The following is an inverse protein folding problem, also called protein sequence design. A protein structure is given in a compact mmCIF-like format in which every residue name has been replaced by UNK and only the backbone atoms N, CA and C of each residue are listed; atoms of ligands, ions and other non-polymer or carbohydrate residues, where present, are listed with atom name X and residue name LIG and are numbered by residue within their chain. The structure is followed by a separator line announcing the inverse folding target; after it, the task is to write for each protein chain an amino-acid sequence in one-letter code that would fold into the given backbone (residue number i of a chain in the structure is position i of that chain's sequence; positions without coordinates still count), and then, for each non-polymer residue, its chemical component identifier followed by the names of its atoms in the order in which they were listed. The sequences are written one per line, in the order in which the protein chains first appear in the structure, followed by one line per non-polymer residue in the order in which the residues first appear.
data_IF_917991074696
#
_entry.id   IF_917991074696
#
_cell.length_a   1.000
_cell.length_b   1.000
_cell.length_c   1.000
_cell.angle_alpha   90.00
_cell.angle_beta   90.00
_cell.angle_gamma   90.00
#
_symmetry.space_group_name_H-M   'P 1'
#
loop_
_entity.id
_entity.type
_entity.pdbx_description
1 polymer ?
#
# COMPACT_ATOMS: atom_id res chain seq x y z
N UNK A 1 -29.86 19.94 27.06
CA UNK A 1 -29.94 18.42 27.65
C UNK A 1 -30.18 17.64 26.82
N UNK A 2 -28.98 17.46 25.68
CA UNK A 2 -28.58 16.19 25.16
C UNK A 2 -27.43 15.95 24.76
N UNK A 3 -26.28 15.71 25.22
CA UNK A 3 -24.97 15.41 24.90
C UNK A 3 -24.51 13.93 24.85
N UNK A 4 -24.76 13.71 23.34
CA UNK A 4 -23.92 12.29 22.91
C UNK A 4 -22.78 12.58 23.41
N UNK A 5 -21.84 11.95 24.30
CA UNK A 5 -21.18 11.45 24.62
C UNK A 5 -20.15 10.48 23.81
N UNK A 6 -19.56 10.87 22.39
CA UNK A 6 -19.06 10.06 21.45
C UNK A 6 -18.55 8.80 22.12
N UNK A 7 -19.30 7.73 22.08
CA UNK A 7 -18.39 6.43 22.67
C UNK A 7 -17.47 5.89 22.20
N UNK A 8 -16.17 6.66 22.29
CA UNK A 8 -14.89 6.28 21.39
C UNK A 8 -14.12 6.38 22.75
N UNK A 9 -14.26 7.12 23.36
CA UNK A 9 -13.19 6.97 24.81
C UNK A 9 -13.13 5.54 25.55
N UNK A 10 -11.95 4.72 25.17
CA UNK A 10 -11.43 3.56 25.46
C UNK A 10 -10.58 2.78 24.73
N UNK A 11 -10.46 3.16 22.99
CA UNK A 11 -9.41 2.36 22.22
C UNK A 11 -8.42 2.75 22.32
N UNK A 12 -7.03 2.11 22.75
CA UNK A 12 -5.65 2.41 22.34
C UNK A 12 -5.58 2.57 21.06
N UNK A 13 -4.77 3.56 20.26
CA UNK A 13 -5.30 4.15 18.91
C UNK A 13 -4.03 3.11 17.96
N UNK A 14 -3.09 2.63 18.77
CA UNK A 14 -1.87 1.58 18.25
C UNK A 14 -2.95 0.34 18.18
N UNK A 15 -3.87 -0.02 19.00
CA UNK A 15 -4.22 -1.62 18.70
C UNK A 15 -5.75 -1.63 17.77
N UNK A 16 -6.22 -0.40 17.94
CA UNK A 16 -7.26 -0.60 17.18
C UNK A 16 -6.97 -0.91 15.84
N UNK A 17 -8.26 -1.39 14.94
CA UNK A 17 -8.52 -1.58 13.76
C UNK A 17 -7.73 -0.47 12.97
N UNK A 18 -6.58 -0.72 11.98
CA UNK A 18 -6.58 -0.02 10.81
C UNK A 18 -7.12 -0.33 9.74
N UNK A 19 -8.39 0.34 9.17
CA UNK A 19 -8.91 -0.36 8.13
C UNK A 19 -8.72 0.63 6.93
N UNK A 20 -7.68 1.34 7.11
CA UNK A 20 -6.76 2.22 5.94
C UNK A 20 -6.42 1.10 4.78
N UNK A 21 -6.20 0.06 4.71
CA UNK A 21 -5.91 -1.12 4.08
C UNK A 21 -6.57 -1.71 2.68
N UNK A 22 -6.19 -1.73 1.96
CA UNK A 22 -6.66 -2.18 0.62
C UNK A 22 -7.24 -3.85 0.65
N UNK A 23 -8.79 -3.82 0.64
CA UNK A 23 -9.69 -5.05 1.03
C UNK A 23 -10.56 -5.23 2.46
N UNK A 24 -9.80 -3.95 3.31
CA UNK A 24 -10.96 -3.66 4.63
C UNK A 24 -12.07 -3.04 4.41
N UNK A 25 -12.14 -2.36 3.51
CA UNK A 25 -13.41 -1.25 3.50
C UNK A 25 -14.66 -2.34 4.10
N UNK A 26 -15.68 -1.66 5.11
CA UNK A 26 -17.02 -1.96 5.36
C UNK A 26 -16.94 -2.98 6.34
N UNK A 27 -15.44 -3.29 7.19
CA UNK A 27 -15.92 -4.26 8.15
C UNK A 27 -16.13 -3.58 9.35
N UNK A 28 -16.92 -4.07 10.53
CA UNK A 28 -17.48 -4.09 11.19
C UNK A 28 -16.44 -3.82 12.28
N UNK A 29 -15.80 -2.33 12.33
CA UNK A 29 -14.54 -1.91 13.42
C UNK A 29 -14.50 -2.60 14.91
N UNK A 30 -15.73 -2.50 15.34
CA UNK A 30 -16.29 -2.09 16.51
C UNK A 30 -16.17 -3.78 17.36
N UNK A 31 -16.92 -4.76 16.63
CA UNK A 31 -17.10 -6.33 16.79
C UNK A 31 -15.15 -6.22 16.53
N UNK A 32 -14.51 -5.99 15.64
CA UNK A 32 -13.08 -6.65 15.37
C UNK A 32 -12.40 -5.80 16.94
N UNK A 33 -12.45 -4.88 16.88
CA UNK A 33 -11.99 -3.87 18.10
C UNK A 33 -12.16 -4.84 19.33
N UNK A 34 -13.61 -5.08 19.66
CA UNK A 34 -13.52 -5.84 21.29
C UNK A 34 -13.06 -7.21 21.02
N UNK A 35 -12.78 -8.09 20.04
CA UNK A 35 -12.00 -9.56 19.90
C UNK A 35 -10.52 -8.86 19.89
N UNK A 36 -10.07 -7.94 19.74
CA UNK A 36 -8.33 -7.78 20.06
C UNK A 36 -8.53 -6.81 21.08
N UNK A 37 -9.26 -6.31 21.93
CA UNK A 37 -8.87 -5.67 23.12
C UNK A 37 -9.17 -7.12 24.36
N UNK A 38 -10.00 -7.73 24.32
CA UNK A 38 -10.45 -8.91 24.81
C UNK A 38 -9.38 -10.25 25.03
N UNK A 39 -8.25 -10.26 23.72
CA UNK A 39 -7.34 -10.85 23.57
C UNK A 39 -6.38 -10.45 24.30
N UNK A 40 -5.96 -9.26 24.35
CA UNK A 40 -5.03 -8.44 24.92
C UNK A 40 -4.76 -7.71 26.13
N UNK A 41 -6.12 -7.68 26.33
CA UNK A 41 -6.18 -7.01 28.23
C UNK A 41 -5.53 -7.93 29.69
N UNK A 42 -4.74 -7.31 30.22
CA UNK A 42 -4.12 -7.71 31.07
C UNK A 42 -2.24 -8.41 30.37
N UNK A 43 -2.33 -8.01 29.57
CA UNK A 43 -1.06 -8.52 28.55
C UNK A 43 -0.27 -7.34 29.48
N UNK A 44 1.52 -7.78 29.48
CA UNK A 44 2.45 -6.08 29.65
C UNK A 44 2.67 -5.88 28.50
N UNK A 45 2.28 -6.43 27.72
CA UNK A 45 1.93 -5.62 25.91
C UNK A 45 0.88 -4.40 25.86
N UNK A 46 -0.31 -4.73 26.11
CA UNK A 46 -1.41 -3.93 26.75
C UNK A 46 -1.18 -2.67 27.79
N UNK A 47 -0.64 -2.95 28.57
CA UNK A 47 0.41 -1.74 29.77
C UNK A 47 0.93 -1.05 29.38
N UNK A 48 2.27 -1.93 28.58
CA UNK A 48 2.78 -0.39 28.01
C UNK A 48 2.16 0.60 26.98
N UNK A 49 1.15 -0.02 25.70
CA UNK A 49 -0.01 0.68 24.90
C UNK A 49 -0.58 1.50 25.49
N UNK A 50 -0.87 0.97 26.93
CA UNK A 50 -2.16 2.42 27.98
C UNK A 50 -0.78 3.64 28.12
N UNK A 51 0.66 2.98 28.28
CA UNK A 51 1.25 4.22 28.82
C UNK A 51 1.64 5.09 27.95
N UNK A 52 2.02 4.20 26.55
CA UNK A 52 2.29 5.00 25.15
C UNK A 52 1.12 5.76 24.60
N UNK A 53 -0.07 5.47 25.05
CA UNK A 53 -1.30 6.30 24.74
C UNK A 53 -1.37 7.34 25.42
N UNK A 54 -1.28 7.33 26.89
CA UNK A 54 -0.71 8.76 28.00
C UNK A 54 -0.21 9.28 27.58
N UNK A 55 1.57 9.21 26.91
CA UNK A 55 2.29 10.33 26.81
C UNK A 55 2.08 10.91 25.48
N UNK A 56 1.19 10.29 24.57
CA UNK A 56 0.98 11.02 23.13
C UNK A 56 -0.64 12.04 24.20
N UNK A 57 -1.53 11.13 24.50
CA UNK A 57 -2.02 12.46 24.95
C UNK A 57 -1.79 13.96 26.38
N UNK A 58 -0.46 13.74 27.09
CA UNK A 58 0.09 14.67 27.59
C UNK A 58 1.12 15.62 26.47
N UNK A 59 1.56 14.70 25.07
CA UNK A 59 2.17 15.19 24.02
C UNK A 59 1.38 16.29 23.72
N UNK A 60 -0.39 16.07 23.12
CA UNK A 60 -1.51 16.86 22.81
C UNK A 60 -1.89 18.01 23.57
N UNK A 61 -1.83 17.36 25.36
CA UNK A 61 -2.23 18.36 25.96
C UNK A 61 -1.52 19.40 26.53
N UNK A 62 0.10 19.40 25.80
CA UNK A 62 1.20 20.43 25.72
C UNK A 62 1.04 21.22 24.85
N UNK A 63 0.52 20.86 23.27
CA UNK A 63 0.51 21.23 22.15
C UNK A 63 -0.78 22.37 22.51
N UNK A 64 -1.65 21.98 22.90
CA UNK A 64 -3.23 22.24 23.08
C UNK A 64 -2.92 23.92 24.17
N UNK A 65 -2.45 23.45 24.82
CA UNK A 65 -1.59 24.62 25.95
C UNK A 65 -1.07 25.83 25.18
N UNK A 66 -0.03 25.32 24.23
CA UNK A 66 0.74 26.02 23.44
C UNK A 66 -0.20 26.85 22.22
N UNK A 67 -1.20 26.19 21.63
CA UNK A 67 -2.39 27.03 20.60
C UNK A 67 -2.73 27.51 21.43
N UNK A 68 -3.58 27.60 22.85
CA UNK A 68 -4.12 28.82 23.41
C UNK A 68 -3.32 30.15 24.22
N UNK A 69 -1.45 30.18 23.65
CA UNK A 69 -1.29 31.47 24.28
C UNK A 69 -0.86 31.90 23.18
N UNK A 70 -1.10 31.67 21.73
CA UNK A 70 -0.77 32.03 20.25
C UNK A 70 -1.94 33.32 20.34
N UNK A 71 -1.25 34.02 19.88
CA UNK A 71 -2.14 35.50 19.33
C UNK A 71 -2.43 35.60 18.10
N UNK A 72 -3.56 36.30 17.50
CA UNK A 72 -3.84 36.51 16.40
C UNK A 72 -2.94 37.20 15.06
N UNK A 73 -2.01 38.22 15.74
CA UNK A 73 -1.05 38.90 15.77
C UNK A 73 0.43 37.95 15.29
N UNK A 74 0.28 36.80 16.02
CA UNK A 74 1.75 35.72 15.59
C UNK A 74 0.96 34.87 14.69
N UNK A 75 -0.29 34.84 14.09
CA UNK A 75 -0.88 33.55 13.47
C UNK A 75 -0.71 34.33 12.21
N UNK A 76 -0.94 36.04 12.32
CA UNK A 76 -0.93 36.51 11.07
C UNK A 76 0.41 36.87 10.24
N UNK A 77 1.12 36.66 10.95
CA UNK A 77 2.82 37.20 10.87
C UNK A 77 3.48 36.25 10.67
N UNK A 78 2.51 35.18 11.15
CA UNK A 78 3.64 33.28 10.27
C UNK A 78 3.50 33.44 8.69
N UNK A 79 4.50 33.78 8.00
CA UNK A 79 4.61 33.65 6.53
C UNK A 79 4.91 32.00 6.02
N UNK A 80 3.87 32.00 4.98
CA UNK A 80 4.21 30.88 4.52
C UNK A 80 4.83 30.71 3.06
N UNK A 81 5.32 30.19 2.45
CA UNK A 81 6.46 30.06 1.77
C UNK A 81 5.73 29.89 0.49
N UNK A 82 5.01 31.23 -0.55
CA UNK A 82 4.64 30.66 -2.02
C UNK A 82 5.77 30.16 -2.73
N UNK A 83 6.95 30.42 -2.51
CA UNK A 83 7.91 29.88 -3.18
C UNK A 83 7.26 27.96 -3.87
N UNK A 84 7.26 27.83 -2.78
CA UNK A 84 7.17 26.04 -2.93
C UNK A 84 6.12 25.88 -4.24
N UNK A 85 4.90 26.82 -4.32
CA UNK A 85 4.34 26.56 -5.44
C UNK A 85 4.76 27.16 -6.74
N UNK A 86 5.71 28.20 -6.65
CA UNK A 86 6.17 28.73 -7.90
C UNK A 86 7.70 27.76 -8.50
N UNK A 87 8.02 27.07 -8.05
CA UNK A 87 8.92 26.04 -7.87
C UNK A 87 8.40 24.52 -8.19
N UNK A 88 7.14 24.29 -8.89
CA UNK A 88 5.98 23.00 -8.97
C UNK A 88 6.70 22.61 -9.97
N UNK A 89 6.73 20.89 -10.21
CA UNK A 89 7.49 20.57 -11.27
C UNK A 89 6.00 19.45 -11.55
N UNK A 90 5.59 19.81 -12.82
CA UNK A 90 4.51 18.87 -13.29
C UNK A 90 4.87 17.97 -14.76
N UNK A 91 6.41 18.13 -15.20
CA UNK A 91 6.40 17.47 -16.39
C UNK A 91 6.76 16.05 -16.64
N UNK A 92 6.80 15.27 -14.98
CA UNK A 92 7.64 14.23 -14.90
C UNK A 92 6.43 13.33 -15.05
N UNK A 93 6.74 11.87 -15.03
CA UNK A 93 5.91 10.75 -14.94
C UNK A 93 6.42 9.62 -14.01
N UNK A 94 5.73 9.82 -12.60
CA UNK A 94 6.17 9.04 -11.69
C UNK A 94 5.41 8.06 -11.62
N UNK A 95 6.05 6.31 -11.62
CA UNK A 95 4.75 5.76 -11.15
C UNK A 95 5.84 4.75 -9.92
N UNK A 96 4.60 4.63 -8.81
CA UNK A 96 4.67 3.80 -8.12
C UNK A 96 4.03 2.24 -7.63
N UNK A 97 4.72 1.21 -7.98
CA UNK A 97 4.47 -0.33 -8.22
C UNK A 97 4.38 -0.12 -6.96
N UNK A 98 3.87 -1.75 -6.59
CA UNK A 98 3.38 -2.39 -5.39
C UNK A 98 2.30 -3.52 -5.60
N UNK A 99 3.57 -4.37 -5.21
CA UNK A 99 2.70 -5.99 -5.63
C UNK A 99 1.65 -6.47 -4.74
N UNK A 100 0.43 -7.36 -4.54
CA UNK A 100 -0.68 -7.20 -4.61
C UNK A 100 -0.73 -8.36 -2.99
N UNK A 101 -0.72 -8.24 -1.86
CA UNK A 101 -0.65 -9.41 -0.91
C UNK A 101 0.62 -10.07 -0.80
N UNK A 102 1.91 -9.58 -0.97
CA UNK A 102 3.31 -10.08 -2.13
C UNK A 102 3.65 -11.62 -1.48
N UNK A 103 3.70 -11.62 -0.17
CA UNK A 103 4.11 -13.00 0.17
C UNK A 103 3.28 -13.89 -0.08
N UNK A 104 1.81 -13.98 0.56
CA UNK A 104 0.56 -14.45 0.44
C UNK A 104 -0.16 -15.01 -1.21
N UNK A 105 0.43 -14.00 -1.43
CA UNK A 105 0.11 -14.59 -3.30
C UNK A 105 1.22 -15.21 -3.91
N UNK A 106 2.62 -14.90 -3.65
CA UNK A 106 3.71 -16.08 -3.62
C UNK A 106 3.42 -17.33 -3.10
N UNK A 107 2.73 -17.48 -1.86
CA UNK A 107 2.34 -19.00 -1.21
C UNK A 107 1.24 -19.39 -1.73
N UNK A 108 0.23 -18.26 -2.31
CA UNK A 108 -1.26 -18.93 -2.76
C UNK A 108 -0.59 -19.50 -4.10
N UNK A 109 -0.04 -19.22 -5.06
CA UNK A 109 0.75 -19.72 -6.55
C UNK A 109 1.17 -20.77 -5.93
N UNK A 110 2.11 -21.24 -5.52
CA UNK A 110 3.08 -22.18 -5.04
C UNK A 110 2.06 -23.01 -4.07
N UNK A 111 1.34 -23.07 -3.66
CA UNK A 111 0.23 -23.71 -3.04
C UNK A 111 -1.64 -23.73 -3.20
N UNK A 112 -1.83 -24.13 -4.65
CA UNK A 112 -3.07 -23.70 -5.14
C UNK A 112 -4.04 -23.96 -3.94
N UNK A 113 -4.16 -25.02 -2.82
CA UNK A 113 -5.31 -25.04 -1.72
C UNK A 113 -5.20 -24.19 -1.22
N UNK A 114 -4.26 -23.04 -1.06
CA UNK A 114 -4.74 -21.92 -0.20
C UNK A 114 -5.57 -20.40 -1.10
N UNK A 115 -5.42 -20.93 -2.20
CA UNK A 115 -6.02 -19.65 -3.07
C UNK A 115 -7.38 -19.43 -2.78
N UNK A 116 -8.38 -20.26 -2.50
CA UNK A 116 -9.62 -19.66 -1.77
C UNK A 116 -9.74 -19.81 -0.21
N UNK A 117 -8.74 -19.75 0.46
CA UNK A 117 -8.60 -19.86 2.10
C UNK A 117 -8.54 -18.31 2.80
N UNK A 118 -9.35 -18.22 3.75
CA UNK A 118 -7.72 -16.75 4.41
C UNK A 118 -6.79 -17.44 5.08
N UNK A 119 -6.01 -16.88 4.45
CA UNK A 119 -4.38 -17.16 4.82
C UNK A 119 -3.47 -16.04 4.73
N UNK A 120 -3.13 -16.14 6.17
CA UNK A 120 -1.79 -14.98 6.44
C UNK A 120 0.15 -16.06 6.21
N UNK A 121 0.91 -14.96 6.01
CA UNK A 121 2.23 -15.08 5.88
C UNK A 121 2.92 -15.02 7.64
N UNK A 122 3.31 -15.58 8.65
CA UNK A 122 4.28 -15.33 9.54
C UNK A 122 4.39 -16.40 10.29
N UNK A 123 4.07 -15.82 11.85
CA UNK A 123 3.64 -17.15 13.00
C UNK A 123 2.38 -16.78 14.01
N UNK A 124 2.58 -17.64 14.81
CA UNK A 124 1.63 -17.24 15.72
C UNK A 124 1.88 -16.01 16.71
N UNK A 125 3.05 -15.44 16.74
CA UNK A 125 4.07 -14.59 17.41
C UNK A 125 3.55 -13.17 16.77
N UNK A 126 3.58 -13.33 15.07
CA UNK A 126 3.65 -12.41 14.15
C UNK A 126 3.79 -12.16 13.18
N UNK A 127 2.33 -11.65 11.92
CA UNK A 127 2.14 -11.53 10.85
C UNK A 127 3.18 -10.57 10.09
N UNK A 128 3.67 -10.98 8.77
CA UNK A 128 4.34 -10.31 7.55
C UNK A 128 2.46 -9.84 6.94
N UNK A 129 2.24 -10.49 6.79
CA UNK A 129 0.92 -9.97 5.82
C UNK A 129 0.15 -11.18 5.68
N UNK A 130 -1.29 -10.78 4.64
CA UNK A 130 -2.29 -11.37 4.49
C UNK A 130 -3.47 -11.06 3.42
N UNK A 131 -3.73 -12.42 2.70
CA UNK A 131 -4.34 -12.45 1.57
C UNK A 131 -5.82 -11.59 1.98
N UNK A 132 -6.23 -10.83 0.62
CA UNK A 132 -7.64 -10.51 0.78
C UNK A 132 -8.63 -11.43 1.12
N UNK A 133 -8.84 -12.71 1.08
CA UNK A 133 -10.00 -13.03 1.86
C UNK A 133 -9.33 -13.19 3.43
N UNK A 134 -8.35 -13.03 3.82
CA UNK A 134 -8.36 -13.01 5.46
C UNK A 134 -8.34 -11.55 5.96
N UNK A 135 -8.12 -9.93 5.36
CA UNK A 135 -8.88 -8.82 5.35
C UNK A 135 -10.13 -8.66 5.93
N UNK A 136 -10.73 -9.62 5.25
CA UNK A 136 -12.31 -9.64 5.51
C UNK A 136 -12.78 -9.78 6.25
N UNK A 137 -11.82 -10.35 7.42
CA UNK A 137 -12.32 -10.20 8.76
C UNK A 137 -11.12 -9.37 9.93
N UNK A 138 -10.35 -8.51 9.65
CA UNK A 138 -9.77 -8.01 10.07
C UNK A 138 -8.38 -8.22 10.08
N UNK A 139 -7.78 -9.56 9.54
CA UNK A 139 -6.96 -9.81 9.78
C UNK A 139 -5.38 -8.96 9.06
N UNK A 140 -4.59 -8.65 9.40
CA UNK A 140 -3.50 -7.60 8.18
C UNK A 140 -1.94 -7.78 8.99
N UNK A 141 -1.35 -7.13 8.34
CA UNK A 141 0.07 -7.38 8.92
C UNK A 141 0.21 -6.56 10.25
N UNK A 142 1.27 -6.87 10.83
CA UNK A 142 1.64 -6.68 12.17
C UNK A 142 0.41 -6.88 13.35
N UNK A 143 -0.03 -7.93 12.87
CA UNK A 143 -1.07 -8.10 14.02
C UNK A 143 -0.45 -9.63 14.48
N UNK A 144 -0.32 -9.81 15.96
CA UNK A 144 0.12 -11.49 16.33
C UNK A 144 -1.13 -12.70 15.66
N UNK A 145 -0.32 -13.32 15.23
CA UNK A 145 -0.92 -15.02 14.77
C UNK A 145 -2.33 -15.30 15.81
N UNK A 146 -1.94 -15.22 17.23
CA UNK A 146 -3.08 -15.73 18.03
C UNK A 146 -4.31 -14.86 17.80
N UNK A 147 -3.97 -13.86 17.92
CA UNK A 147 -5.27 -12.57 18.16
C UNK A 147 -6.48 -12.72 16.59
N UNK A 148 -5.30 -12.80 15.73
CA UNK A 148 -5.47 -13.38 14.08
C UNK A 148 -6.76 -14.43 13.95
N UNK A 149 -6.13 -15.32 14.70
CA UNK A 149 -7.07 -16.66 14.40
C UNK A 149 -8.28 -16.56 15.29
N UNK A 150 -8.37 -16.10 16.38
CA UNK A 150 -10.03 -15.32 17.08
C UNK A 150 -10.67 -14.27 15.88
N UNK A 151 -10.01 -14.00 15.85
CA UNK A 151 -10.83 -13.01 14.37
C UNK A 151 -11.18 -13.72 13.28
N UNK A 152 -10.74 -15.23 13.02
CA UNK A 152 -10.84 -15.67 11.89
C UNK A 152 -10.06 -17.39 11.88
N UNK A 153 -10.90 -18.41 12.94
CA UNK A 153 -10.54 -19.62 13.41
C UNK A 153 -10.02 -20.75 12.12
N UNK A 154 -10.56 -20.39 10.98
CA UNK A 154 -9.85 -21.07 10.02
C UNK A 154 -9.32 -20.74 9.54
N UNK A 155 -8.40 -19.48 10.00
CA UNK A 155 -6.60 -18.83 9.08
C UNK A 155 -6.28 -19.76 9.08
N UNK A 156 -5.69 -19.60 7.86
CA UNK A 156 -4.42 -20.78 7.75
C UNK A 156 -3.09 -19.82 7.75
N UNK A 157 -2.05 -20.38 8.91
CA UNK A 157 -0.89 -19.15 8.87
C UNK A 157 0.29 -20.27 8.23
N UNK A 158 1.17 -19.49 7.19
CA UNK A 158 2.00 -20.20 6.65
C UNK A 158 3.41 -19.20 7.19
N UNK A 159 4.73 -20.08 7.14
CA UNK A 159 5.84 -19.36 8.06
C UNK A 159 5.94 -18.53 6.35
N UNK A 160 7.47 -17.87 6.84
CA UNK A 160 8.41 -16.97 5.81
C UNK A 160 9.16 -18.00 5.42
N UNK A 161 8.83 -17.91 3.97
CA UNK A 161 10.03 -18.24 3.17
C UNK A 161 10.86 -16.65 1.80
N UNK A 162 11.92 -16.24 2.66
CA UNK A 162 12.77 -15.30 2.23
C UNK A 162 13.40 -15.26 0.77
N UNK A 163 13.50 -16.60 0.86
CA UNK A 163 14.67 -16.90 -0.42
C UNK A 163 13.90 -17.05 -1.81
N UNK A 164 12.19 -17.82 -1.91
CA UNK A 164 10.82 -17.55 -2.57
C UNK A 164 10.71 -15.77 -3.03
N UNK A 165 10.48 -14.60 -2.12
CA UNK A 165 10.43 -13.77 -2.00
C UNK A 165 11.45 -12.93 -2.52
N UNK A 166 12.63 -12.98 -2.57
CA UNK A 166 13.85 -12.41 -3.19
C UNK A 166 14.04 -12.58 -4.52
N UNK A 167 13.77 -14.36 -4.58
CA UNK A 167 13.98 -14.70 -5.93
C UNK A 167 12.64 -13.59 -7.35
N UNK A 168 11.02 -13.75 -6.62
CA UNK A 168 10.28 -13.47 -7.07
C UNK A 168 10.26 -11.56 -7.51
N UNK A 169 10.86 -11.06 -6.38
CA UNK A 169 11.21 -9.77 -6.59
C UNK A 169 12.05 -9.14 -7.36
N UNK A 170 13.44 -10.12 -7.79
CA UNK A 170 14.44 -10.33 -8.93
C UNK A 170 13.40 -10.41 -10.18
N UNK A 171 13.28 -11.20 -10.58
CA UNK A 171 11.88 -11.18 -11.31
C UNK A 171 11.01 -9.63 -12.24
N UNK A 172 10.34 -9.63 -10.97
CA UNK A 172 9.59 -7.90 -11.17
C UNK A 172 10.67 -7.19 -11.63
N UNK A 173 12.02 -6.69 -10.83
CA UNK A 173 12.66 -5.43 -10.82
C UNK A 173 13.50 -5.80 -12.51
N UNK A 174 13.75 -6.95 -13.10
CA UNK A 174 14.21 -7.01 -14.53
C UNK A 174 12.85 -6.63 -15.43
N UNK A 175 11.44 -6.54 -14.63
CA UNK A 175 10.96 -5.52 -15.59
C UNK A 175 10.36 -4.40 -15.62
N UNK A 176 10.35 -3.95 -14.51
CA UNK A 176 10.81 -2.33 -13.93
C UNK A 176 12.57 -1.78 -15.13
N UNK A 177 13.41 -2.26 -14.96
CA UNK A 177 14.85 -1.94 -15.62
C UNK A 177 14.46 -1.64 -17.18
N UNK A 178 13.36 -2.33 -17.50
CA UNK A 178 12.98 -1.59 -19.23
C UNK A 178 12.11 -0.66 -19.35
N UNK A 179 11.61 -0.14 -18.15
CA UNK A 179 11.05 1.19 -17.95
C UNK A 179 11.80 2.02 -17.52
N UNK A 180 12.63 2.09 -16.34
CA UNK A 180 13.41 3.21 -15.78
C UNK A 180 14.96 2.53 -15.32
N UNK A 181 15.87 2.15 -16.13
CA UNK A 181 17.00 1.29 -15.37
C UNK A 181 17.54 2.03 -14.04
N UNK A 182 17.25 3.11 -13.69
CA UNK A 182 17.60 3.78 -12.63
C UNK A 182 16.30 3.58 -11.73
N UNK A 183 15.53 2.99 -11.63
CA UNK A 183 14.15 2.79 -10.58
C UNK A 183 15.00 2.78 -9.10
N UNK A 184 13.99 3.09 -8.23
CA UNK A 184 14.65 3.17 -6.34
C UNK A 184 13.64 2.11 -5.98
N UNK A 185 13.87 0.62 -5.88
CA UNK A 185 13.18 -0.41 -4.44
C UNK A 185 13.66 -0.06 -3.50
N UNK A 186 12.30 0.11 -3.07
CA UNK A 186 12.07 0.37 -1.30
C UNK A 186 11.97 -0.63 -0.62
N UNK A 187 11.58 -1.83 -1.45
CA UNK A 187 11.16 -3.08 -0.51
C UNK A 187 11.50 -4.48 -1.50
N UNK A 188 11.18 -5.52 -1.06
CA UNK A 188 10.89 -6.47 -1.95
C UNK A 188 9.70 -6.58 -2.94
N UNK A 189 8.43 -5.80 -2.48
CA UNK A 189 7.08 -5.56 -3.15
C UNK A 189 7.01 -4.25 -3.42
N UNK A 190 7.88 -3.25 -3.75
CA UNK A 190 7.78 -2.12 -3.88
C UNK A 190 8.56 -1.08 -4.19
N UNK A 191 8.59 -0.01 -5.27
CA UNK A 191 9.55 0.57 -5.86
C UNK A 191 9.04 1.69 -7.34
N UNK A 192 9.63 3.15 -6.81
CA UNK A 192 9.54 4.10 -7.66
C UNK A 192 10.10 4.04 -9.14
N UNK A 193 9.48 4.94 -10.40
CA UNK A 193 10.27 4.41 -11.93
C UNK A 193 9.77 6.37 -11.99
N UNK A 194 10.68 6.64 -12.48
CA UNK A 194 10.65 7.82 -13.46
C UNK A 194 10.26 7.47 -15.26
N UNK A 195 8.84 7.16 -15.80
CA UNK A 195 8.77 6.64 -16.74
C UNK A 195 8.87 7.77 -17.89
N UNK A 196 9.30 9.41 -17.52
CA UNK A 196 9.34 10.38 -18.86
C UNK A 196 10.47 10.14 -19.71
N UNK A 197 11.05 9.68 -19.86
CA UNK A 197 12.06 9.26 -21.02
C UNK A 197 11.89 8.22 -21.46
N UNK A 198 11.43 7.10 -21.17
CA UNK A 198 10.42 6.00 -21.34
C UNK A 198 9.05 5.98 -22.52
N UNK A 199 8.84 6.97 -22.02
CA UNK A 199 7.16 8.04 -22.83
C UNK A 199 7.85 8.82 -23.75
N UNK A 200 8.62 9.33 -24.13
CA UNK A 200 9.12 9.92 -24.85
C UNK A 200 9.47 9.29 -26.03
N UNK A 201 10.35 8.23 -25.83
CA UNK A 201 10.98 7.06 -26.83
C UNK A 201 9.46 6.39 -27.27
N UNK A 202 8.68 5.70 -26.75
CA UNK A 202 7.54 4.67 -26.55
C UNK A 202 7.00 5.65 -28.00
N UNK A 203 6.29 6.77 -27.70
CA UNK A 203 5.72 7.70 -28.57
C UNK A 203 6.12 7.29 -30.24
N UNK A 204 7.30 6.78 -30.04
CA UNK A 204 7.77 6.07 -32.03
C UNK A 204 8.26 5.23 -31.95
N UNK A 205 7.38 4.20 -31.12
CA UNK A 205 7.68 2.48 -31.20
C UNK A 205 6.61 2.43 -32.06
N UNK A 206 7.05 1.62 -32.75
CA UNK A 206 6.15 0.40 -33.59
C UNK A 206 5.32 -0.50 -32.96
N UNK A 207 4.14 -0.95 -33.53
CA UNK A 207 3.49 -1.48 -32.56
C UNK A 207 4.05 -3.34 -32.19
N UNK A 208 5.23 -3.39 -33.07
CA UNK A 208 5.75 -5.14 -32.58
C UNK A 208 6.58 -4.82 -31.61
N UNK A 209 7.04 -3.56 -30.72
CA UNK A 209 8.08 -3.36 -29.27
C UNK A 209 6.82 -2.97 -28.26
N UNK A 210 5.67 -2.96 -28.70
CA UNK A 210 4.52 -3.20 -27.95
C UNK A 210 3.28 -4.16 -27.60
N UNK A 211 3.70 -4.95 -28.77
CA UNK A 211 2.91 -6.55 -28.26
C UNK A 211 3.37 -7.57 -27.55
N UNK A 212 2.77 -7.95 -26.91
CA UNK A 212 3.29 -9.50 -26.12
C UNK A 212 2.36 -10.50 -26.50
N UNK A 213 2.78 -11.72 -26.21
CA UNK A 213 1.73 -12.93 -26.72
C UNK A 213 1.29 -12.80 -25.14
N UNK A 214 0.21 -13.45 -24.98
CA UNK A 214 -0.67 -13.81 -23.90
C UNK A 214 -0.54 -15.27 -23.69
N UNK A 215 0.39 -15.76 -22.77
CA UNK A 215 0.00 -16.96 -22.58
C UNK A 215 -1.46 -17.67 -21.67
N UNK A 216 -1.97 -18.35 -22.42
CA UNK A 216 -3.23 -18.69 -21.18
C UNK A 216 -2.99 -19.72 -20.53
N UNK A 217 -2.76 -19.34 -19.44
CA UNK A 217 -2.77 -20.54 -17.98
C UNK A 217 -4.01 -20.77 -17.77
N UNK A 218 -4.35 -22.20 -18.94
CA UNK A 218 -4.95 -23.09 -19.04
C UNK A 218 -5.45 -23.92 -17.80
N UNK A 219 -6.57 -23.81 -17.15
CA UNK A 219 -6.96 -24.34 -16.20
C UNK A 219 -7.62 -25.82 -16.41
N UNK A 220 -7.06 -27.04 -16.17
CA UNK A 220 -7.98 -27.45 -17.21
C UNK A 220 -9.16 -28.06 -16.25
N UNK A 221 -9.53 -28.01 -17.04
CA UNK A 221 -11.61 -27.89 -17.35
C UNK A 221 -11.75 -29.76 -17.07
N UNK A 222 -11.46 -30.10 -15.83
CA UNK A 222 -12.02 -31.36 -16.46
C UNK A 222 -13.72 -31.49 -16.09
N UNK A 223 -13.82 -31.66 -17.34
CA UNK A 223 -14.70 -32.40 -18.30
C UNK A 223 -15.43 -33.69 -18.16
N UNK A 224 -15.99 -33.87 -16.81
CA UNK A 224 -16.77 -35.34 -16.31
C UNK A 224 -17.47 -35.87 -17.65
N UNK A 225 -17.38 -36.32 -18.94
CA UNK A 225 -18.68 -36.85 -19.58
C UNK A 225 -18.06 -37.96 -19.75
N UNK A 226 -19.42 -39.02 -18.65
CA UNK A 226 -20.34 -40.10 -19.10
C UNK A 226 -20.72 -40.70 -20.39
N UNK A 227 -19.89 -41.24 -21.07
CA UNK A 227 -21.08 -42.64 -21.74
C UNK A 227 -21.40 -42.22 -22.90
N UNK A 228 -21.73 -43.10 -23.66
CA UNK A 228 -20.55 -44.58 -24.25
C UNK A 228 -20.48 -44.78 -25.68
N UNK A 229 -19.80 -45.63 -25.84
CA UNK A 229 -19.18 -47.07 -26.87
C UNK A 229 -20.25 -46.60 -28.27
N UNK A 230 -19.89 -46.27 -29.88
CA UNK A 230 -20.61 -47.37 -30.87
C UNK A 230 -19.21 -46.97 -31.76
N UNK A 231 -19.34 -48.18 -32.79
CA UNK A 231 -17.75 -48.83 -33.56
C UNK A 231 -17.92 -48.20 -34.56
N UNK A 232 -16.85 -48.74 -35.47
CA UNK A 232 -15.68 -48.06 -36.20
C UNK A 232 -15.93 -48.04 -37.86
N UNK A 233 -14.68 -47.31 -38.25
CA UNK A 233 -14.18 -47.69 -39.80
C UNK A 233 -14.34 -46.44 -40.93
N UNK A 234 -13.41 -45.49 -41.12
CA UNK A 234 -13.35 -45.32 -42.59
C UNK A 234 -11.74 -44.03 -42.54
N UNK A 235 -10.60 -44.25 -43.71
CA UNK A 235 -9.49 -43.74 -43.46
C UNK A 235 -9.92 -42.41 -44.30
N UNK A 236 -8.73 -41.13 -44.03
CA UNK A 236 -8.08 -40.26 -44.62
C UNK A 236 -7.41 -39.20 -44.08
N UNK A 237 -6.22 -39.13 -44.22
CA UNK A 237 -5.47 -37.98 -44.28
C UNK A 237 -6.17 -36.57 -43.70
N UNK A 238 -5.14 -36.10 -42.56
CA UNK A 238 -4.22 -34.95 -42.22
C UNK A 238 -4.15 -35.06 -41.37
N UNK A 239 -2.58 -34.36 -40.52
CA UNK A 239 -2.14 -33.78 -39.35
C UNK A 239 -2.16 -32.21 -39.36
N UNK A 240 -3.35 -31.58 -38.74
CA UNK A 240 -3.42 -30.61 -38.50
C UNK A 240 -3.09 -30.61 -37.34
N UNK A 241 -1.62 -29.89 -36.68
CA UNK A 241 -1.45 -29.90 -35.63
C UNK A 241 -2.52 -28.49 -35.22
N UNK A 242 -2.84 -29.17 -33.97
CA UNK A 242 -3.53 -27.31 -32.90
C UNK A 242 -2.45 -26.58 -32.22
N UNK A 243 -1.73 -25.81 -33.48
CA UNK A 243 -1.55 -24.66 -32.90
C UNK A 243 -2.52 -23.58 -32.15
N UNK A 244 -2.41 -23.66 -30.56
CA UNK A 244 -2.87 -22.51 -30.08
C UNK A 244 -2.56 -21.06 -30.08
N UNK A 245 -2.39 -20.38 -31.42
CA UNK A 245 -2.10 -18.81 -31.65
C UNK A 245 -2.64 -18.00 -30.72
N UNK A 246 -2.06 -17.92 -29.23
CA UNK A 246 -1.72 -17.08 -28.26
C UNK A 246 -2.23 -16.13 -28.79
N UNK A 247 -3.15 -14.92 -27.74
CA UNK A 247 -3.88 -13.65 -28.44
C UNK A 247 -2.75 -12.89 -28.39
N UNK A 248 -2.20 -11.80 -29.69
CA UNK A 248 -1.49 -10.71 -29.11
C UNK A 248 -2.06 -9.96 -28.78
N UNK A 249 -1.85 -9.09 -27.48
CA UNK A 249 -1.54 -7.89 -26.71
C UNK A 249 -1.05 -6.96 -27.43
N UNK A 250 -1.78 -5.73 -27.78
CA UNK A 250 -1.09 -4.45 -28.33
C UNK A 250 -1.22 -3.43 -26.98
N UNK A 251 -0.09 -2.95 -26.43
CA UNK A 251 -0.26 -1.85 -25.68
C UNK A 251 -0.12 -0.36 -25.94
N UNK A 252 -1.10 0.97 -25.64
CA UNK A 252 -0.62 2.08 -26.05
C UNK A 252 0.52 3.00 -25.89
N UNK A 253 0.55 4.25 -26.20
CA UNK A 253 1.81 4.71 -25.92
C UNK A 253 1.49 6.33 -24.69
N UNK A 254 0.05 5.91 -24.19
CA UNK A 254 0.46 6.91 -22.76
C UNK A 254 0.38 5.80 -21.62
N UNK A 255 1.28 6.75 -20.69
CA UNK A 255 1.14 6.81 -19.36
C UNK A 255 0.54 5.29 -18.83
N UNK A 256 -0.66 5.59 -19.16
CA UNK A 256 -1.59 4.37 -18.32
C UNK A 256 -1.19 2.97 -18.89
N UNK A 257 -1.19 3.08 -20.39
CA UNK A 257 -0.91 1.85 -21.12
C UNK A 257 0.43 1.05 -21.11
N UNK A 258 1.55 2.10 -20.84
CA UNK A 258 3.29 1.84 -20.72
C UNK A 258 3.26 0.75 -18.95
N UNK A 259 2.21 1.43 -18.00
CA UNK A 259 1.98 0.65 -16.92
C UNK A 259 1.27 0.04 -16.68
N UNK A 260 0.06 -0.37 -17.26
CA UNK A 260 -0.69 -1.69 -17.99
C UNK A 260 0.10 -2.63 -18.47
N UNK A 261 0.84 -2.12 -19.81
CA UNK A 261 2.08 -3.05 -20.14
C UNK A 261 3.01 -3.47 -18.71
N UNK A 262 3.51 -2.55 -18.02
CA UNK A 262 4.47 -3.35 -17.20
C UNK A 262 3.82 -4.28 -15.92
N UNK A 263 2.69 -4.02 -15.73
CA UNK A 263 1.86 -4.70 -14.67
C UNK A 263 1.44 -6.08 -15.67
N UNK A 264 1.36 -6.21 -16.96
CA UNK A 264 0.95 -7.24 -17.18
C UNK A 264 2.17 -8.23 -17.63
N UNK A 265 3.31 -7.76 -17.59
CA UNK A 265 4.45 -8.52 -17.93
C UNK A 265 4.87 -8.94 -16.40
N UNK A 266 4.97 -8.28 -15.58
CA UNK A 266 5.08 -8.99 -14.14
C UNK A 266 3.97 -9.89 -13.90
N UNK A 267 2.74 -9.87 -14.55
CA UNK A 267 1.97 -11.08 -14.13
C UNK A 267 1.98 -12.55 -14.89
N UNK A 268 2.08 -11.83 -16.25
CA UNK A 268 2.79 -13.37 -16.94
C UNK A 268 4.04 -13.83 -16.75
N UNK A 269 5.05 -12.91 -16.11
CA UNK A 269 6.47 -14.01 -15.50
C UNK A 269 6.42 -14.19 -14.54
N UNK A 270 5.14 -14.10 -13.15
CA UNK A 270 5.87 -14.34 -11.94
C UNK A 270 4.01 -15.26 -11.40
N UNK A 271 3.11 -15.29 -12.39
CA UNK A 271 1.84 -15.39 -12.27
C UNK A 271 1.03 -13.98 -10.68
N UNK A 272 1.78 -13.66 -10.64
CA UNK A 272 1.39 -12.36 -9.18
C UNK A 272 0.86 -11.41 -9.80
N UNK A 273 -0.14 -10.36 -9.28
CA UNK A 273 -0.86 -9.33 -9.64
C UNK A 273 0.11 -7.84 -9.04
N UNK A 274 -0.10 -7.19 -9.85
CA UNK A 274 0.57 -5.72 -8.98
C UNK A 274 -0.41 -4.64 -9.62
N UNK A 275 -0.47 -3.74 -8.27
CA UNK A 275 -1.01 -1.97 -8.28
C UNK A 275 -0.25 -1.35 -8.42
N UNK A 276 -0.86 0.01 -9.45
CA UNK A 276 0.11 1.25 -9.90
C UNK A 276 -0.07 2.43 -9.59
N UNK A 277 0.49 3.54 -9.26
CA UNK A 277 0.18 4.60 -8.89
C UNK A 277 0.80 5.41 -9.97
N UNK A 278 0.06 6.43 -10.56
CA UNK A 278 1.18 7.32 -11.82
C UNK A 278 0.26 8.54 -11.39
N UNK A 279 1.64 9.58 -11.36
CA UNK A 279 1.45 10.80 -10.53
C UNK A 279 2.73 11.96 -11.01
N UNK A 280 2.53 13.20 -11.31
CA UNK A 280 3.59 13.99 -11.12
C UNK A 280 4.79 13.79 -10.20
N UNK A 281 4.68 13.38 -8.86
CA UNK A 281 6.03 13.12 -7.97
C UNK A 281 5.26 11.89 -7.27
N UNK A 282 6.70 11.27 -6.41
CA UNK A 282 6.79 10.36 -5.89
C UNK A 282 5.45 10.34 -4.78
N UNK A 283 5.30 11.33 -3.66
CA UNK A 283 4.29 11.35 -2.59
C UNK A 283 2.91 10.87 -3.36
N UNK A 284 2.21 11.73 -4.37
CA UNK A 284 1.25 11.15 -5.08
C UNK A 284 1.16 10.10 -5.64
N UNK A 285 2.41 9.08 -6.24
CA UNK A 285 2.11 8.07 -6.97
C UNK A 285 2.28 6.78 -5.61
N UNK A 286 2.74 6.80 -4.53
CA UNK A 286 2.52 6.38 -3.77
C UNK A 286 0.68 6.17 -3.43
N UNK A 287 0.01 7.46 -3.00
CA UNK A 287 -0.75 7.24 -2.63
C UNK A 287 -1.92 6.41 -3.80
N UNK A 288 -2.25 7.43 -5.27
CA UNK A 288 -2.71 6.85 -6.02
C UNK A 288 -2.65 4.80 -6.20
N UNK A 289 -1.21 4.32 -6.13
CA UNK A 289 -1.00 2.79 -5.93
C UNK A 289 -2.01 2.11 -4.91
N UNK A 290 -2.24 2.69 -3.79
CA UNK A 290 -2.61 2.15 -2.83
C UNK A 290 -4.68 2.34 -3.60
N UNK A 291 -5.22 3.13 -3.88
CA UNK A 291 -6.46 3.43 -4.32
C UNK A 291 -7.08 2.31 -5.05
N UNK A 292 -6.65 1.71 -5.98
CA UNK A 292 -7.30 0.80 -7.07
C UNK A 292 -6.78 -0.50 -6.65
N UNK A 293 -6.17 -0.92 -5.39
CA UNK A 293 -5.58 -2.35 -4.76
C UNK A 293 -7.04 -3.23 -4.89
N UNK A 294 -7.00 -4.31 -5.15
CA UNK A 294 -5.49 -5.19 -5.63
C UNK A 294 -5.94 -5.06 -7.64
N UNK A 295 -4.69 -5.54 -8.13
CA UNK A 295 -4.62 -5.19 -9.30
C UNK A 295 -5.48 -4.12 -10.32
N UNK A 296 -5.27 -3.11 -9.88
CA UNK A 296 -5.65 -2.13 -10.52
C UNK A 296 -4.54 -0.99 -10.66
N UNK A 297 -5.10 0.55 -11.06
CA UNK A 297 -3.56 1.55 -11.08
C UNK A 297 -4.49 2.84 -11.27
N UNK A 298 -4.57 3.97 -10.60
CA UNK A 298 -4.79 5.31 -10.44
C UNK A 298 -4.02 6.17 -10.89
N UNK A 299 -4.51 7.29 -12.20
CA UNK A 299 -3.74 8.44 -12.50
C UNK A 299 -3.91 9.79 -12.07
N UNK A 300 -3.45 10.60 -12.25
CA UNK A 300 -3.28 11.76 -11.54
C UNK A 300 -2.53 12.96 -12.67
N UNK A 301 -3.57 13.44 -13.53
CA UNK A 301 -2.98 14.10 -14.61
C UNK A 301 -1.99 15.11 -14.40
N UNK A 302 -1.04 15.55 -14.97
CA UNK A 302 0.17 16.70 -14.73
C UNK A 302 -0.32 17.68 -15.06
N UNK A 303 -1.59 18.43 -13.78
CA UNK A 303 -2.41 19.29 -14.02
C UNK A 303 -2.73 20.05 -12.51
N UNK A 304 -2.61 21.30 -12.25
CA UNK A 304 -2.48 21.81 -11.50
C UNK A 304 -3.89 21.61 -10.10
N UNK A 305 -4.70 21.74 -11.32
CA UNK A 305 -6.27 21.49 -10.91
C UNK A 305 -6.19 20.09 -10.60
N UNK A 306 -5.81 18.92 -11.38
CA UNK A 306 -6.27 17.64 -10.88
C UNK A 306 -5.33 16.81 -9.54
N UNK A 307 -4.11 18.28 -9.45
CA UNK A 307 -3.68 17.75 -8.24
C UNK A 307 -4.25 17.92 -6.89
N UNK A 308 -4.69 19.26 -7.23
CA UNK A 308 -5.99 19.89 -5.91
C UNK A 308 -7.16 19.25 -5.65
N UNK A 309 -7.59 18.60 -6.89
CA UNK A 309 -8.95 18.19 -6.97
C UNK A 309 -8.51 16.70 -6.00
N UNK A 310 -7.39 16.31 -6.21
CA UNK A 310 -7.22 15.13 -5.77
C UNK A 310 -6.66 14.92 -3.70
N UNK A 311 -5.80 16.27 -3.73
CA UNK A 311 -6.01 16.42 -2.52
C UNK A 311 -6.43 16.93 -1.41
N UNK A 312 -8.13 17.57 -2.45
CA UNK A 312 -8.87 18.39 -1.30
C UNK A 312 -9.44 17.02 -0.18
N UNK A 313 -10.06 16.20 -0.40
CA UNK A 313 -10.66 15.40 0.41
C UNK A 313 -9.50 14.12 1.06
N UNK A 314 -8.17 14.22 0.38
CA UNK A 314 -7.18 13.12 0.87
C UNK A 314 -7.83 13.11 1.97
N UNK A 315 -7.46 12.27 3.10
CA UNK A 315 -7.30 11.68 4.24
C UNK A 315 -5.59 11.66 4.70
N UNK A 316 -5.43 12.79 5.92
CA UNK A 316 -3.83 12.78 6.01
C UNK A 316 -3.29 11.49 6.56
N UNK A 317 -3.84 10.77 7.06
CA UNK A 317 -3.18 9.09 7.29
C UNK A 317 -2.68 8.25 5.76
N UNK A 318 -3.37 8.77 4.74
CA UNK A 318 -3.62 8.19 3.49
C UNK A 318 -1.33 8.37 3.18
N UNK A 319 -1.37 9.50 3.32
CA UNK A 319 -0.36 10.27 3.28
C UNK A 319 1.25 9.56 3.71
N UNK A 320 2.30 8.88 3.11
CA UNK A 320 3.35 8.42 3.95
C UNK A 320 3.69 9.66 4.16
N UNK A 321 4.20 8.56 5.51
CA UNK A 321 4.80 9.66 6.56
C UNK A 321 3.85 10.41 7.85
N UNK A 322 2.87 10.15 7.48
CA UNK A 322 1.60 10.47 8.60
C UNK A 322 1.10 9.46 9.12
N UNK A 323 2.16 8.59 10.14
CA UNK A 323 1.49 7.52 10.90
C UNK A 323 0.44 7.76 12.33
N UNK A 324 -0.12 7.54 13.11
CA UNK A 324 -1.21 7.20 14.08
C UNK A 324 -0.89 8.57 15.34
N UNK A 325 0.22 8.50 15.23
CA UNK A 325 0.54 9.31 16.54
C UNK A 325 0.50 10.86 15.80
N UNK A 326 0.82 11.18 14.47
CA UNK A 326 0.77 12.13 13.63
C UNK A 326 -0.83 12.40 13.40
N UNK A 327 -1.24 11.71 12.85
CA UNK A 327 -2.53 11.78 13.10
C UNK A 327 -3.52 12.25 13.92
N UNK A 328 -3.15 11.67 14.76
CA UNK A 328 -4.00 11.76 16.06
C UNK A 328 -3.50 13.23 17.12
N UNK A 329 -2.47 13.18 16.31
CA UNK A 329 -2.36 15.36 16.70
C UNK A 329 -2.90 16.48 16.26
N UNK A 330 -2.68 15.51 15.18
CA UNK A 330 -3.62 16.53 13.56
C UNK A 330 -5.13 16.62 13.85
N UNK A 331 -5.62 15.15 14.26
CA UNK A 331 -7.10 15.12 14.86
C UNK A 331 -7.59 16.37 15.87
N UNK A 332 -6.74 16.12 17.27
CA UNK A 332 -6.51 16.92 17.73
C UNK A 332 -6.80 18.62 17.90
N UNK A 333 -6.44 19.36 16.44
CA UNK A 333 -6.96 20.53 15.78
C UNK A 333 -7.81 20.37 14.59
N UNK A 334 -8.70 19.53 15.01
CA UNK A 334 -9.94 19.17 14.22
C UNK A 334 -9.25 19.18 12.40
N UNK A 335 -7.93 18.58 12.30
CA UNK A 335 -7.12 18.65 11.00
C UNK A 335 -7.30 16.89 10.64
N UNK A 336 -8.75 16.58 9.60
CA UNK A 336 -8.45 15.20 9.04
C UNK A 336 -8.14 14.91 7.19
N UNK A 337 -7.79 16.02 6.75
CA UNK A 337 -7.81 16.06 5.28
C UNK A 337 -6.73 17.05 4.74
N UNK A 338 -5.79 16.95 3.90
CA UNK A 338 -4.84 17.32 3.64
C UNK A 338 -5.39 19.40 3.16
N UNK A 339 -6.72 18.86 2.72
CA UNK A 339 -7.23 20.55 2.50
C UNK A 339 -7.26 21.51 4.06
N UNK A 340 -7.82 20.50 5.17
CA UNK A 340 -7.52 21.16 6.43
C UNK A 340 -6.73 21.39 6.99
N UNK A 341 -5.44 20.32 6.06
CA UNK A 341 -3.83 20.64 7.05
C UNK A 341 -3.03 21.99 6.56
N UNK A 342 -3.76 22.61 4.60
CA UNK A 342 -3.07 23.46 4.42
C UNK A 342 -3.30 24.76 5.19
N UNK A 343 -4.74 24.62 5.02
CA UNK A 343 -6.12 25.76 6.03
C UNK A 343 -5.14 25.97 7.22
N UNK A 344 -4.40 25.35 7.80
CA UNK A 344 -4.76 25.79 9.62
C UNK A 344 -2.31 25.68 9.54
N UNK A 345 -2.37 26.17 8.20
CA UNK A 345 -0.76 25.74 8.38
C UNK A 345 -0.18 26.76 9.17
N UNK A 346 -0.53 28.41 9.04
CA UNK A 346 0.27 29.24 10.00
C UNK A 346 0.16 28.93 11.36
N UNK A 347 -1.05 28.36 12.23
CA UNK A 347 -0.87 27.28 13.28
C UNK A 347 0.34 26.50 13.67
N UNK A 348 0.01 25.37 12.13
CA UNK A 348 1.21 24.44 12.46
C UNK A 348 2.26 24.27 12.65
N UNK A 349 2.80 25.93 11.85
CA UNK A 349 4.15 26.52 11.75
C UNK A 349 4.72 27.34 13.27
N UNK A 350 3.77 27.15 13.93
CA UNK A 350 3.66 27.68 15.41
C UNK A 350 4.23 26.68 16.42
N UNK A 351 3.13 25.48 15.74
CA UNK A 351 3.29 24.52 16.89
C UNK A 351 4.20 23.29 16.75
N UNK A 352 4.57 23.22 15.64
CA UNK A 352 5.22 21.71 15.22
C UNK A 352 6.92 22.26 14.89
N UNK A 353 8.40 21.07 14.50
CA UNK A 353 9.13 22.09 14.22
C UNK A 353 8.81 22.24 13.02
N UNK A 354 10.49 22.68 12.03
CA UNK A 354 10.74 23.13 10.99
C UNK A 354 10.35 22.14 10.03
N UNK A 355 11.14 21.18 9.97
CA UNK A 355 10.70 19.95 9.44
C UNK A 355 9.56 19.34 9.33
N UNK A 356 8.40 19.48 10.65
CA UNK A 356 7.47 18.86 10.57
C UNK A 356 6.31 19.67 9.54
N UNK A 357 6.67 20.71 9.66
CA UNK A 357 5.26 22.09 9.44
C UNK A 357 5.87 21.99 7.77
N UNK A 358 6.60 22.20 7.14
CA UNK A 358 7.28 22.23 6.24
C UNK A 358 6.60 20.77 4.77
N UNK A 359 7.10 19.84 6.00
CA UNK A 359 6.61 18.89 5.13
C UNK A 359 5.16 18.52 5.07
N UNK A 360 4.12 18.87 6.21
CA UNK A 360 2.82 19.14 6.14
C UNK A 360 2.33 20.28 4.87
N UNK A 361 3.14 21.53 4.43
CA UNK A 361 3.10 22.20 3.46
C UNK A 361 3.08 21.80 2.32
N UNK A 362 3.94 20.77 2.07
CA UNK A 362 4.06 19.88 0.96
C UNK A 362 3.02 19.03 0.53
N UNK A 363 2.90 18.54 1.14
CA UNK A 363 1.32 17.41 1.54
C UNK A 363 0.30 18.36 1.20
N UNK A 364 0.05 19.40 1.84
CA UNK A 364 -1.21 20.04 1.83
C UNK A 364 -1.44 20.66 0.51
N UNK A 365 -0.28 21.14 -0.02
CA UNK A 365 0.10 21.70 -1.77
C UNK A 365 0.15 20.34 -2.94
N UNK A 366 0.32 19.50 -2.41
CA UNK A 366 0.41 17.73 -3.35
C UNK A 366 1.82 17.98 -3.88
N UNK A 367 2.50 18.36 -2.94
CA UNK A 367 4.01 18.52 -3.93
C UNK A 367 4.84 17.04 -3.24
N UNK A 368 5.82 16.77 -3.71
CA UNK A 368 6.34 15.62 -3.37
C UNK A 368 8.12 15.30 -4.27
N UNK A 369 8.65 14.68 -4.28
CA UNK A 369 9.79 14.60 -5.04
C UNK A 369 9.12 14.35 -6.46
N UNK A 370 9.65 14.98 -7.47
CA UNK A 370 9.59 14.63 -8.48
C UNK A 370 11.34 14.12 -9.48
N UNK A 371 11.90 13.71 -8.66
CA UNK A 371 13.31 13.04 -9.07
C UNK A 371 13.52 11.99 -7.98
N UNK A 372 14.54 10.59 -8.64
CA UNK A 372 14.63 9.75 -7.75
C UNK A 372 15.93 9.84 -7.27
N UNK A 373 16.23 10.12 -5.91
CA UNK A 373 17.60 10.35 -5.69
C UNK A 373 18.10 8.77 -5.74
N UNK A 374 19.21 8.23 -5.85
CA UNK A 374 20.07 6.75 -5.92
C UNK A 374 20.39 6.97 -4.39
N UNK A 375 20.00 5.96 -3.52
CA UNK A 375 20.88 5.36 -2.64
C UNK A 375 21.82 4.67 -2.38
N UNK A 376 23.10 5.51 -2.14
CA UNK A 376 24.58 4.92 -2.82
C UNK A 376 25.39 4.54 -1.07
N UNK A 377 24.47 4.84 -0.18
CA UNK A 377 25.38 4.25 0.85
C UNK A 377 24.10 3.75 2.03
N UNK A 378 24.17 2.34 2.79
CA UNK A 378 23.78 2.41 3.61
C UNK A 378 24.05 2.86 4.99
N UNK A 379 23.00 3.64 5.73
CA UNK A 379 23.58 3.99 6.90
C UNK A 379 24.09 3.71 8.64
N UNK A 380 23.58 2.49 8.28
CA UNK A 380 23.71 1.42 9.40
C UNK A 380 23.30 0.34 9.02
N UNK A 381 23.55 -0.80 9.67
CA UNK A 381 23.34 -2.32 10.09
C UNK A 381 23.15 -2.72 11.30
N UNK A 382 21.97 -3.38 12.22
CA UNK A 382 21.59 -4.17 12.85
C UNK A 382 20.94 -5.48 13.08
N UNK A 383 21.36 -5.77 13.69
CA UNK A 383 20.50 -7.68 14.32
C UNK A 383 19.80 -7.51 15.33
N UNK A 384 18.50 -7.54 15.53
CA UNK A 384 18.10 -7.93 16.77
C UNK A 384 17.00 -9.33 17.04
N UNK A 385 17.24 -9.92 18.06
CA UNK A 385 16.57 -11.05 18.09
C UNK A 385 15.61 -11.00 19.38
N UNK A 386 14.08 -11.72 19.32
CA UNK A 386 13.33 -11.74 20.54
C UNK A 386 12.72 -12.92 20.44
N UNK A 387 13.25 -13.49 21.46
CA UNK A 387 13.07 -14.43 22.41
C UNK A 387 12.17 -14.99 23.48
N UNK A 388 11.54 -15.94 23.52
CA UNK A 388 10.58 -15.98 24.82
C UNK A 388 11.30 -15.60 26.59
N UNK A 389 10.47 -15.64 27.40
CA UNK A 389 10.75 -14.70 28.85
C UNK A 389 12.00 -16.42 29.48
N UNK A 390 12.70 -16.39 30.17
CA UNK A 390 13.04 -17.18 31.19
C UNK A 390 11.69 -17.65 31.85
N UNK A 391 12.07 -18.89 32.11
CA UNK A 391 11.00 -19.78 32.85
C UNK A 391 10.67 -18.56 34.17
N UNK A 392 12.01 -17.80 34.69
CA UNK A 392 11.99 -17.50 36.18
C UNK A 392 11.44 -16.36 35.74
N UNK A 393 11.08 -15.57 35.16
CA UNK A 393 10.71 -14.23 35.20
C UNK A 393 9.28 -14.44 34.04
N UNK A 394 8.51 -15.62 34.30
CA UNK A 394 6.97 -15.81 33.77
C UNK A 394 6.25 -16.10 34.94
#
# INVERSE_FOLDING_TARGET
MDGTADSREGMLSRMALNDNKAGMEGLDRDKINNIILEASKGSRFYVNEVKKEQQVNERIGKMMRHKAKLTEQQIQKAQLSAELEMGRELGRVIVHVDMDAFYAAVEMRDCPELKDKPMAVGSMSMLSTSNYHARRYGVRAAMPGFIAKKLCPNLVIVPLNFDKYTAVSEQVREVFAAYDPHFLPMSLDEAYLDITEHLHERQHWPESMRSYKSCDNEVPVETDNLSPVLFEDSPSSSPSLPGSDGKVEVFGTSPEEAVREMRFRIEQKTSLTASAGIAPNMMLAKVCSDKNKPNGQYSILPERQAVMDFIRDLPVRKVSGIGKVTEKMLAALDIFTCAQLGQQMRVLSLLFSETSWHHFLQISLGLGSTRIERCVTLPALSIRVTEPLPLSEM
#
